data_IF_206279249666
#
_entry.id   IF_206279249666
#
_cell.length_a   1.000
_cell.length_b   1.000
_cell.length_c   1.000
_cell.angle_alpha   90.00
_cell.angle_beta   90.00
_cell.angle_gamma   90.00
#
_symmetry.space_group_name_H-M   'P 1'
#
loop_
_entity.id
_entity.type
_entity.pdbx_description
1 polymer ?
#
# COMPACT_ATOMS: atom_id res chain seq x y z
N UNK A 1 12.21 -15.53 -1.07
CA UNK A 1 12.11 -15.34 -1.17
C UNK A 1 11.20 -15.51 -1.23
N UNK A 2 10.97 -15.53 -1.14
CA UNK A 2 10.04 -16.00 -0.38
C UNK A 2 9.58 -15.28 0.62
N UNK A 3 9.89 -15.62 1.47
CA UNK A 3 9.01 -15.12 2.76
C UNK A 3 8.35 -13.40 2.60
N UNK A 4 9.57 -12.69 1.75
CA UNK A 4 8.86 -11.20 1.93
C UNK A 4 7.91 -11.29 0.73
N UNK A 5 8.12 -11.82 0.08
CA UNK A 5 7.19 -12.07 -1.56
C UNK A 5 5.63 -12.30 -0.77
N UNK A 6 5.91 -13.32 -0.03
CA UNK A 6 5.00 -14.16 0.33
C UNK A 6 4.14 -12.69 1.63
N UNK A 7 4.55 -11.87 2.09
CA UNK A 7 3.84 -11.18 2.96
C UNK A 7 3.39 -9.90 2.44
N UNK A 8 3.97 -9.34 1.00
CA UNK A 8 3.35 -8.48 0.28
C UNK A 8 2.19 -9.34 -0.78
N UNK A 9 2.65 -10.58 -0.84
CA UNK A 9 0.74 -10.67 -1.76
C UNK A 9 -0.14 -11.14 -0.33
N UNK A 10 0.35 -11.48 0.94
CA UNK A 10 -1.10 -11.81 1.69
C UNK A 10 -1.42 -9.91 2.27
N UNK A 11 -0.41 -9.34 2.26
CA UNK A 11 -0.90 -8.07 2.16
C UNK A 11 -1.81 -7.55 1.20
N UNK A 12 -0.90 -7.34 -0.30
CA UNK A 12 -2.48 -7.14 -0.91
C UNK A 12 -3.49 -7.72 -1.26
N UNK A 13 -3.52 -9.21 -0.48
CA UNK A 13 -4.88 -9.81 -0.76
C UNK A 13 -6.08 -9.17 0.24
N UNK A 14 -5.34 -9.06 1.39
CA UNK A 14 -6.20 -7.81 2.25
C UNK A 14 -6.73 -6.82 1.80
N UNK A 15 -5.67 -6.17 1.57
CA UNK A 15 -6.16 -4.93 0.56
C UNK A 15 -7.24 -5.04 -0.08
N UNK A 16 -7.04 -6.08 -1.24
CA UNK A 16 -8.41 -6.32 -2.57
C UNK A 16 -9.43 -6.83 -1.79
N UNK A 17 -9.19 -7.72 -0.53
CA UNK A 17 -11.05 -8.24 0.31
C UNK A 17 -11.69 -7.07 0.82
N UNK A 18 -10.38 -5.96 1.19
CA UNK A 18 -11.05 -4.86 2.00
C UNK A 18 -11.64 -3.54 0.88
N UNK A 19 -11.58 -3.82 -0.66
CA UNK A 19 -12.02 -2.28 -1.11
C UNK A 19 -13.59 -2.13 -1.04
N UNK A 20 -14.23 -3.16 -1.68
CA UNK A 20 -15.61 -3.33 -1.28
C UNK A 20 -16.41 -3.44 0.39
N UNK A 21 -15.67 -3.27 1.34
CA UNK A 21 -16.49 -3.20 2.33
C UNK A 21 -16.99 -1.86 2.66
N UNK A 22 -17.82 -1.80 3.78
CA UNK A 22 -18.46 -1.02 4.66
C UNK A 22 -17.32 0.09 5.31
N UNK A 23 -17.23 1.34 4.66
CA UNK A 23 -15.74 2.33 4.88
C UNK A 23 -16.03 2.89 6.45
N UNK A 24 -16.93 2.72 6.88
CA UNK A 24 -16.88 2.87 8.86
C UNK A 24 -16.42 1.68 9.49
N UNK A 25 -16.01 0.69 8.83
CA UNK A 25 -15.11 -0.68 9.34
C UNK A 25 -14.06 -0.65 8.94
N UNK A 26 -13.53 0.00 7.76
CA UNK A 26 -12.47 -0.96 7.38
C UNK A 26 -11.33 0.49 6.64
N UNK A 27 -10.30 0.67 7.16
CA UNK A 27 -9.93 1.87 6.44
C UNK A 27 -9.49 2.23 5.36
N UNK A 28 -9.10 0.87 4.81
CA UNK A 28 -8.76 0.46 3.63
C UNK A 28 -9.89 0.69 2.68
N UNK A 29 -11.05 0.62 3.16
CA UNK A 29 -12.42 0.99 2.39
C UNK A 29 -12.60 2.35 2.63
N UNK A 30 -12.05 3.13 3.34
CA UNK A 30 -12.60 4.51 3.40
C UNK A 30 -11.40 4.86 2.99
N UNK A 31 -10.44 4.62 2.65
CA UNK A 31 -9.61 5.22 1.56
C UNK A 31 -10.06 5.22 0.05
N UNK A 32 -10.03 4.30 -0.14
CA UNK A 32 -11.07 3.70 -1.26
C UNK A 32 -12.38 5.35 -1.49
N UNK A 33 -13.05 5.27 -0.41
CA UNK A 33 -13.98 6.09 -0.63
C UNK A 33 -13.31 7.14 -0.97
N UNK A 34 -12.25 7.80 -0.39
CA UNK A 34 -11.72 9.41 -0.46
C UNK A 34 -11.27 9.28 -1.82
N UNK A 35 -10.82 8.51 -2.53
CA UNK A 35 -10.06 8.37 -3.69
C UNK A 35 -8.77 8.84 -3.56
N UNK A 36 -8.53 8.73 -4.33
CA UNK A 36 -7.21 9.57 -4.96
C UNK A 36 -6.04 10.46 -4.37
N UNK A 37 -7.23 11.85 -3.77
CA UNK A 37 -6.70 12.64 -2.90
C UNK A 37 -6.37 12.10 -1.88
N UNK A 38 -7.15 11.32 -1.42
CA UNK A 38 -6.93 11.15 0.04
C UNK A 38 -5.54 10.04 0.25
N UNK A 39 -5.71 8.89 -0.41
CA UNK A 39 -4.43 7.61 -0.27
C UNK A 39 -3.00 8.69 -0.78
N UNK A 40 -2.72 9.66 -2.04
CA UNK A 40 -2.03 10.42 -2.53
C UNK A 40 -1.54 11.04 -1.80
N UNK A 41 -2.23 11.54 -0.97
CA UNK A 41 -2.04 12.53 0.36
C UNK A 41 -0.82 11.61 1.09
N UNK A 42 -1.50 10.64 1.58
CA UNK A 42 -0.67 9.92 2.53
C UNK A 42 0.62 9.23 1.86
N UNK A 43 0.49 9.26 1.35
CA UNK A 43 1.81 8.25 0.02
C UNK A 43 3.00 9.39 0.72
N UNK A 44 2.88 10.57 0.01
CA UNK A 44 3.55 12.07 -0.02
C UNK A 44 4.14 11.94 1.78
N UNK A 45 3.11 11.59 2.40
CA UNK A 45 3.17 12.48 4.13
C UNK A 45 4.41 11.07 4.25
N UNK A 46 3.73 10.29 4.08
CA UNK A 46 4.25 8.61 5.13
C UNK A 46 5.80 8.97 4.52
N UNK A 47 6.40 9.23 2.52
CA UNK A 47 7.61 8.77 2.41
C UNK A 47 8.27 10.44 3.15
N UNK A 48 7.64 11.48 3.24
CA UNK A 48 8.32 12.49 4.14
C UNK A 48 8.76 11.97 5.48
N UNK A 49 7.76 11.18 6.03
CA UNK A 49 8.08 10.49 7.56
C UNK A 49 8.97 10.19 7.66
N UNK A 50 9.34 8.58 6.34
CA UNK A 50 10.09 7.81 6.14
C UNK A 50 11.91 8.69 5.88
N UNK A 51 11.79 9.61 5.05
CA UNK A 51 13.02 10.21 5.30
C UNK A 51 13.58 10.84 6.11
N UNK A 52 12.63 11.50 7.08
CA UNK A 52 13.10 11.80 8.24
C UNK A 52 13.60 11.18 8.87
N UNK A 53 12.63 9.90 9.67
CA UNK A 53 12.91 8.81 10.53
C UNK A 53 14.35 8.63 9.85
N UNK A 54 14.66 8.18 8.78
CA UNK A 54 15.98 7.88 7.94
C UNK A 54 17.50 8.92 8.47
N UNK A 55 17.00 10.05 8.46
CA UNK A 55 18.16 10.78 8.93
C UNK A 55 18.71 11.25 10.58
N UNK A 56 16.84 10.78 11.12
CA UNK A 56 17.22 10.77 12.80
C UNK A 56 18.01 9.19 13.22
N UNK A 57 18.10 8.33 11.89
CA UNK A 57 19.01 7.07 12.51
C UNK A 57 18.05 6.35 13.35
N UNK A 58 16.99 6.37 13.42
CA UNK A 58 16.34 5.45 14.39
C UNK A 58 15.36 4.56 13.92
N UNK A 59 16.38 3.53 14.26
CA UNK A 59 15.49 2.12 13.76
C UNK A 59 14.10 1.48 13.45
N UNK A 60 13.59 2.39 15.25
CA UNK A 60 12.46 1.57 15.10
C UNK A 60 11.57 2.47 14.07
N UNK A 61 11.83 3.38 13.94
CA UNK A 61 10.86 4.91 13.65
C UNK A 61 11.19 4.32 12.04
N UNK A 62 12.25 4.39 11.91
CA UNK A 62 12.42 3.59 10.22
C UNK A 62 11.58 2.66 9.33
N UNK A 63 11.87 1.67 10.33
CA UNK A 63 11.01 0.03 10.18
C UNK A 63 9.23 0.49 9.89
N UNK A 64 8.90 1.37 11.02
CA UNK A 64 7.47 1.92 11.22
C UNK A 64 7.19 2.71 9.98
N UNK A 65 7.45 3.92 9.90
CA UNK A 65 7.85 4.79 8.69
C UNK A 65 7.35 3.70 7.35
N UNK A 66 8.52 3.21 6.92
CA UNK A 66 8.70 2.36 6.18
C UNK A 66 7.19 1.51 5.73
N UNK A 67 6.91 0.25 6.47
CA UNK A 67 5.81 -0.19 6.53
C UNK A 67 4.83 0.63 6.35
N UNK A 68 4.47 2.18 6.87
CA UNK A 68 3.43 2.65 6.71
C UNK A 68 3.45 3.25 5.21
N UNK A 69 4.02 3.11 4.41
CA UNK A 69 4.22 3.78 3.54
C UNK A 69 4.14 2.93 1.99
N UNK A 70 4.64 1.69 2.40
CA UNK A 70 4.38 0.24 1.70
C UNK A 70 2.99 -0.22 1.76
N UNK A 71 2.68 0.03 2.86
CA UNK A 71 1.24 -0.07 2.77
C UNK A 71 0.00 0.76 2.00
N UNK A 72 0.21 2.40 1.98
CA UNK A 72 -0.60 3.04 1.13
C UNK A 72 -0.23 3.13 0.16
N UNK A 73 1.15 2.73 0.00
CA UNK A 73 1.45 2.46 -1.97
C UNK A 73 0.87 1.23 -2.32
N UNK A 74 0.71 0.03 -1.45
CA UNK A 74 -0.05 -0.86 -1.84
C UNK A 74 -1.58 -0.33 -2.37
N UNK A 75 -1.96 0.18 -1.19
CA UNK A 75 -3.77 0.53 -1.73
C UNK A 75 -3.48 1.57 -3.10
N UNK A 76 -2.22 2.34 -2.99
CA UNK A 76 -2.57 3.09 -4.82
C UNK A 76 -2.51 2.01 -5.79
N UNK A 77 -1.76 1.22 -5.29
CA UNK A 77 -1.87 0.10 -6.65
C UNK A 77 -2.94 -0.34 -6.89
N UNK A 78 -3.76 -0.82 -5.95
CA UNK A 78 -5.06 -1.72 -5.90
C UNK A 78 -5.84 -0.91 -6.37
N UNK A 79 -5.47 0.75 -6.10
CA UNK A 79 -6.88 1.29 -6.86
C UNK A 79 -6.70 1.17 -8.05
N UNK A 80 -5.36 1.41 -8.35
CA UNK A 80 -5.48 1.78 -10.08
C UNK A 80 -5.73 0.34 -10.79
N UNK A 81 -5.94 -0.71 -9.67
CA UNK A 81 -6.11 -2.06 -10.59
C UNK A 81 -4.42 -2.36 -11.32
N UNK A 82 -3.37 -2.47 -10.37
CA UNK A 82 -1.75 -2.66 -10.70
C UNK A 82 -1.33 -3.78 -10.08
N UNK A 83 -2.04 -4.47 -9.04
CA UNK A 83 -1.48 -4.93 -7.59
C UNK A 83 -0.82 -6.50 -8.20
N UNK A 84 -1.99 -6.58 -8.90
CA UNK A 84 -1.76 -8.06 -9.63
C UNK A 84 -1.48 -7.99 -11.17
N UNK A 85 -0.21 -7.24 -11.40
CA UNK A 85 -0.51 -6.99 -13.15
C UNK A 85 0.52 -8.09 -13.39
N UNK A 86 1.20 -8.69 -12.80
CA UNK A 86 1.89 -9.70 -13.30
C UNK A 86 2.00 -9.97 -14.64
N UNK A 87 2.27 -10.11 -15.23
CA UNK A 87 2.61 -10.40 -16.33
C UNK A 87 1.75 -11.59 -17.02
N UNK A 88 0.98 -11.27 -16.52
CA UNK A 88 0.07 -12.10 -16.87
C UNK A 88 0.00 -12.07 -18.35
N UNK A 89 0.19 -12.70 -18.92
CA UNK A 89 0.69 -12.23 -19.95
C UNK A 89 -0.74 -12.11 -20.27
N UNK A 90 -1.13 -11.43 -20.53
CA UNK A 90 -2.12 -11.68 -20.70
C UNK A 90 -1.49 -10.85 -21.37
N UNK A 91 -1.67 -11.01 -21.52
CA UNK A 91 -1.21 -10.70 -21.69
C UNK A 91 -1.24 -10.40 -22.16
N UNK A 92 -1.50 -10.81 -22.63
CA UNK A 92 -0.67 -9.95 -22.56
C UNK A 92 -0.23 -9.19 -22.81
N UNK A 93 -0.90 -9.31 -22.74
CA UNK A 93 -0.27 -8.58 -22.75
C UNK A 93 -0.97 -7.97 -22.86
N UNK A 94 -0.58 -7.99 -22.87
CA UNK A 94 -0.89 -7.05 -23.07
C UNK A 94 -0.15 -7.35 -23.32
#
# INVERSE_FOLDING_TARGET
MDKNEDVLERLAAVIESRKGMDSEKSYVAKLFKKGPDGFLKKVGEEACETVMAAKDADPKKIIYECADLWFHTLVMLSYYCLLYTSPSPRDGAT
#
